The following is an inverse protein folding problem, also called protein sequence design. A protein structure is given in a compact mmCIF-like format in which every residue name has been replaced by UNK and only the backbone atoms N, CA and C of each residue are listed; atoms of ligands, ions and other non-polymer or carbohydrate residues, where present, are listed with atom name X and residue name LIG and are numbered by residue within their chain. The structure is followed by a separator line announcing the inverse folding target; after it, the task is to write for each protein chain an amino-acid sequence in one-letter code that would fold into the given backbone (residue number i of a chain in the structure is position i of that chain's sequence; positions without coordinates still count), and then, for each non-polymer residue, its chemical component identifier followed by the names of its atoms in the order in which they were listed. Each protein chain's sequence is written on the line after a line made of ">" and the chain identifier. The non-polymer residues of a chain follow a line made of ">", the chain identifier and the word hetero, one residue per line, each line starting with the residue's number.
data_IF_729758335954
#
_entry.id   IF_729758335954
#
_cell.length_a   1.000
_cell.length_b   1.000
_cell.length_c   1.000
_cell.angle_alpha   90.00
_cell.angle_beta   90.00
_cell.angle_gamma   90.00
#
_symmetry.space_group_name_H-M   'P 1'
#
loop_
_entity.id
_entity.type
_entity.pdbx_description
1 polymer ?
#
# COMPACT_ATOMS: atom_id res chain seq x y z
N UNK A 1 13.89 -19.24 4.27
CA UNK A 1 14.90 -18.35 5.07
C UNK A 1 14.28 -18.37 6.70
N UNK A 2 15.33 -19.41 7.41
CA UNK A 2 14.57 -18.90 8.66
C UNK A 2 15.11 -17.76 9.58
N UNK A 3 14.88 -17.38 10.31
CA UNK A 3 15.10 -16.15 10.95
C UNK A 3 14.84 -15.82 12.52
N UNK A 4 15.36 -14.74 13.54
CA UNK A 4 15.28 -14.79 14.95
C UNK A 4 16.09 -12.93 15.27
N UNK A 5 15.91 -12.34 16.21
CA UNK A 5 16.16 -11.56 16.42
C UNK A 5 17.29 -12.07 18.09
N UNK A 6 18.62 -11.60 17.84
CA UNK A 6 18.97 -11.67 19.29
C UNK A 6 18.10 -11.51 20.70
N UNK A 7 18.86 -11.84 21.75
CA UNK A 7 18.13 -11.89 22.87
C UNK A 7 18.78 -11.57 23.92
N UNK A 8 19.54 -9.91 23.28
CA UNK A 8 19.91 -8.80 24.18
C UNK A 8 20.66 -8.55 23.34
N UNK A 9 20.33 -6.81 23.18
CA UNK A 9 20.82 -6.24 22.44
C UNK A 9 22.22 -5.32 23.59
N UNK A 10 23.14 -5.41 23.25
CA UNK A 10 24.27 -4.77 23.99
C UNK A 10 24.95 -3.65 23.43
N UNK A 11 24.54 -3.03 22.03
CA UNK A 11 24.97 -1.81 21.62
C UNK A 11 24.55 -0.34 23.15
N UNK A 12 25.31 0.21 22.92
CA UNK A 12 24.98 1.99 23.24
C UNK A 12 23.81 3.28 22.57
N UNK A 13 23.50 2.09 21.74
CA UNK A 13 22.20 3.04 20.96
C UNK A 13 21.32 2.12 20.62
N UNK A 14 20.07 3.39 20.56
CA UNK A 14 18.78 2.25 19.65
C UNK A 14 18.85 1.30 18.61
N UNK A 15 18.25 0.54 18.17
CA UNK A 15 18.69 -0.58 17.17
C UNK A 15 17.16 -0.41 16.45
N UNK A 16 16.89 0.63 15.51
CA UNK A 16 15.36 0.46 15.22
C UNK A 16 15.49 0.49 13.37
N UNK A 17 14.38 0.12 13.18
CA UNK A 17 14.06 -0.90 12.17
C UNK A 17 12.68 -0.17 11.89
N UNK A 18 12.28 0.01 10.20
CA UNK A 18 10.94 -0.01 9.67
C UNK A 18 10.49 -1.80 9.08
N UNK A 19 9.46 -2.37 9.05
CA UNK A 19 8.94 -3.42 8.64
C UNK A 19 8.91 -2.85 7.22
N UNK A 20 9.03 -3.35 5.98
CA UNK A 20 8.49 -2.89 4.65
C UNK A 20 8.94 -3.96 3.67
N UNK A 21 8.14 -5.20 3.69
CA UNK A 21 8.04 -5.79 2.60
C UNK A 21 7.69 -6.18 1.14
N UNK A 22 8.16 -6.77 0.36
CA UNK A 22 8.08 -6.70 -1.15
C UNK A 22 6.75 -7.62 -0.68
N UNK A 23 5.82 -7.15 -1.50
CA UNK A 23 4.74 -7.51 -1.93
C UNK A 23 3.90 -7.13 -3.10
N UNK A 24 3.74 -8.61 -3.90
CA UNK A 24 3.80 -7.97 -5.84
C UNK A 24 2.29 -7.51 -5.81
N UNK A 25 1.97 -6.88 -7.19
CA UNK A 25 0.21 -6.93 -7.33
C UNK A 25 0.15 -8.20 -7.51
N UNK A 26 -0.64 -8.49 -7.23
CA UNK A 26 -1.60 -9.76 -7.08
C UNK A 26 -3.22 -9.97 -6.38
N UNK A 27 -3.77 -10.49 -6.76
CA UNK A 27 -5.36 -10.26 -6.15
C UNK A 27 -5.04 -10.80 -4.93
N UNK A 28 -5.05 -11.21 -3.87
CA UNK A 28 -4.55 -11.60 -2.75
C UNK A 28 -4.03 -10.33 -1.79
N UNK A 29 -3.27 -9.87 -2.47
CA UNK A 29 -2.70 -8.30 -1.92
C UNK A 29 -3.53 -7.04 -2.24
N UNK A 30 -4.28 -7.05 -3.51
CA UNK A 30 -4.93 -5.88 -3.69
C UNK A 30 -6.36 -6.04 -2.65
N UNK A 31 -6.74 -6.88 -2.43
CA UNK A 31 -7.53 -7.38 -1.48
C UNK A 31 -7.44 -6.40 0.06
N UNK A 32 -6.40 -7.14 0.58
CA UNK A 32 -5.39 -6.33 1.23
C UNK A 32 -5.59 -4.76 1.22
N UNK A 33 -5.04 -4.16 0.58
CA UNK A 33 -4.38 -2.96 -0.14
C UNK A 33 -5.71 -1.94 0.32
N UNK A 34 -7.20 -2.20 -0.46
CA UNK A 34 -7.68 -1.59 -0.25
C UNK A 34 -8.64 -1.61 1.54
N UNK A 35 -8.39 -2.53 2.25
CA UNK A 35 -8.55 -2.79 3.83
C UNK A 35 -7.82 -1.76 4.43
N UNK A 36 -6.24 -2.03 4.08
CA UNK A 36 -4.94 -1.00 4.31
C UNK A 36 -5.51 0.72 4.02
N UNK A 37 -5.67 1.15 2.80
CA UNK A 37 -5.91 2.00 2.60
C UNK A 37 -7.13 2.93 3.13
N UNK A 38 -7.86 2.17 3.54
CA UNK A 38 -9.24 2.55 4.82
C UNK A 38 -8.90 2.65 5.50
N UNK A 39 -8.30 2.11 6.16
CA UNK A 39 -7.49 2.16 7.64
C UNK A 39 -6.36 3.61 7.62
N UNK A 40 -5.28 3.56 6.61
CA UNK A 40 -4.58 4.39 6.73
C UNK A 40 -5.56 5.72 6.65
N UNK A 41 -6.47 5.90 5.91
CA UNK A 41 -7.52 7.24 5.96
C UNK A 41 -7.89 7.65 7.16
N UNK A 42 -8.60 6.07 8.19
CA UNK A 42 -8.98 6.74 8.85
C UNK A 42 -7.92 6.73 9.84
N UNK A 43 -6.75 6.74 9.96
CA UNK A 43 -5.73 6.75 11.36
C UNK A 43 -5.69 5.22 11.78
N UNK A 44 -6.22 4.43 11.51
CA UNK A 44 -6.53 3.41 12.31
C UNK A 44 -5.60 1.93 12.46
N UNK A 45 -5.34 0.96 13.18
CA UNK A 45 -4.29 -0.07 12.87
C UNK A 45 -4.73 -0.78 11.89
N UNK A 46 -4.61 -1.50 10.57
CA UNK A 46 -4.61 -2.16 9.97
C UNK A 46 -4.86 -3.78 10.19
N UNK A 47 -5.92 -3.91 9.59
CA UNK A 47 -6.58 -5.23 9.92
C UNK A 47 -5.47 -6.47 10.99
N UNK A 48 -4.50 -6.51 10.14
CA UNK A 48 -3.44 -7.94 11.11
C UNK A 48 -2.96 -7.55 11.83
N UNK A 49 -3.07 -6.27 12.82
CA UNK A 49 -2.24 -5.75 13.84
C UNK A 49 -3.82 -5.54 14.64
N UNK A 50 -3.40 -5.42 16.34
CA UNK A 50 -4.40 -5.01 17.09
C UNK A 50 -5.26 -4.07 16.86
N UNK A 51 -6.48 -3.79 17.17
CA UNK A 51 -7.51 -2.76 16.55
C UNK A 51 -7.13 -1.57 18.00
N UNK A 52 -8.30 -0.63 17.20
CA UNK A 52 -7.71 0.62 18.54
C UNK A 52 -8.09 1.56 17.11
N UNK A 53 -7.84 3.13 18.72
CA UNK A 53 -8.10 4.15 17.98
C UNK A 53 -6.69 4.48 16.87
N UNK A 54 -5.14 3.96 16.67
CA UNK A 54 -4.44 3.92 15.94
C UNK A 54 -3.83 5.49 16.48
N UNK A 55 -3.56 6.04 15.53
CA UNK A 55 -2.77 6.91 14.81
C UNK A 55 -3.86 8.35 14.86
N UNK A 56 -5.09 7.94 14.96
CA UNK A 56 -6.43 9.05 14.42
C UNK A 56 -6.26 10.32 15.02
N UNK A 57 -5.78 10.22 16.35
CA UNK A 57 -5.80 12.29 17.06
C UNK A 57 -4.03 12.13 17.01
N UNK A 58 -3.27 11.49 16.50
CA UNK A 58 -2.02 12.07 16.31
C UNK A 58 -1.53 13.37 15.47
N UNK A 59 -1.00 14.27 15.80
CA UNK A 59 -0.37 15.51 15.29
C UNK A 59 0.58 14.88 14.55
N UNK A 60 0.86 15.55 13.18
CA UNK A 60 1.79 15.19 12.02
C UNK A 60 2.32 13.61 11.26
N UNK A 61 0.62 13.32 11.68
CA UNK A 61 0.18 11.97 10.79
C UNK A 61 0.30 12.23 9.56
N UNK A 62 0.90 11.06 8.47
CA UNK A 62 0.96 11.08 7.11
C UNK A 62 -0.42 11.18 6.53
N UNK A 63 -0.59 11.82 5.28
CA UNK A 63 -1.74 12.16 4.89
C UNK A 63 -1.85 11.39 3.32
N UNK A 64 -3.00 11.14 2.97
CA UNK A 64 -3.18 10.54 1.67
C UNK A 64 -2.20 11.65 0.45
N UNK A 65 -2.69 12.56 0.62
CA UNK A 65 -1.98 14.12 -0.10
C UNK A 65 -0.55 13.84 -0.10
N UNK A 66 0.06 13.92 1.21
CA UNK A 66 1.42 13.60 0.99
C UNK A 66 1.75 12.56 0.28
N UNK A 67 1.37 11.27 0.36
CA UNK A 67 1.74 10.06 0.01
C UNK A 67 1.80 10.25 -1.53
N UNK A 68 0.32 10.82 -2.04
CA UNK A 68 0.71 11.28 -3.47
C UNK A 68 1.73 11.89 -4.09
N UNK A 69 1.98 12.63 -3.40
CA UNK A 69 3.25 13.65 -3.79
C UNK A 69 4.34 12.98 -3.32
N UNK A 70 4.51 12.27 -3.08
CA UNK A 70 5.75 11.38 -3.06
C UNK A 70 5.62 10.69 -3.65
N UNK A 71 5.06 9.90 -4.78
CA UNK A 71 4.84 9.37 -5.55
C UNK A 71 4.61 7.86 -5.04
N UNK A 72 3.78 7.64 -3.85
CA UNK A 72 3.60 6.25 -2.98
C UNK A 72 2.32 6.23 -3.38
N UNK A 73 1.36 6.76 -4.52
CA UNK A 73 -0.28 6.71 -4.52
C UNK A 73 -0.70 5.62 -4.84
N UNK A 74 -0.15 5.20 -5.73
CA UNK A 74 -0.32 3.56 -6.34
C UNK A 74 -0.28 2.44 -5.35
N UNK A 75 0.92 2.61 -4.50
CA UNK A 75 1.34 1.82 -3.59
C UNK A 75 0.67 1.58 -2.70
N UNK A 76 0.03 2.42 -2.00
CA UNK A 76 -1.06 2.89 -1.17
C UNK A 76 -2.46 3.03 -1.61
N UNK A 77 -2.81 2.43 -2.74
CA UNK A 77 -4.20 2.16 -3.66
C UNK A 77 -4.77 3.68 -3.56
N UNK A 78 -4.53 4.29 -3.13
CA UNK A 78 -5.09 6.13 -3.27
C UNK A 78 -4.80 6.68 -5.03
N UNK A 79 -4.03 5.65 -5.77
CA UNK A 79 -4.37 6.33 -7.40
C UNK A 79 -4.26 4.86 -7.94
N UNK A 80 -5.10 4.62 -9.49
CA UNK A 80 -5.00 3.70 -10.08
C UNK A 80 -3.94 3.55 -10.70
N UNK A 81 -3.80 1.90 -11.24
CA UNK A 81 -2.68 1.12 -11.73
C UNK A 81 -2.71 1.87 -13.21
N UNK A 82 -1.35 2.03 -13.90
CA UNK A 82 -1.29 2.24 -15.13
C UNK A 82 -0.87 1.00 -16.29
N UNK A 83 -1.13 0.78 -17.26
CA UNK A 83 -0.61 0.09 -18.22
C UNK A 83 0.02 0.51 -19.12
N UNK A 84 1.68 -0.44 -19.24
CA UNK A 84 2.65 -0.40 -19.87
C UNK A 84 2.59 -0.77 -21.02
N UNK A 85 3.61 -0.12 -22.16
CA UNK A 85 3.21 -1.12 -24.01
C UNK A 85 3.92 -2.42 -23.57
N UNK A 86 5.07 -2.83 -22.87
CA UNK A 86 5.63 -3.42 -23.02
C UNK A 86 4.97 -4.89 -21.72
N UNK A 87 3.80 -4.67 -21.51
CA UNK A 87 3.71 -5.39 -20.52
C UNK A 87 2.89 -6.85 -21.24
N UNK A 88 2.90 -8.02 -20.75
CA UNK A 88 2.24 -8.97 -21.38
C UNK A 88 1.32 -8.75 -20.27
N UNK A 89 0.01 -10.02 -21.42
CA UNK A 89 -1.59 -9.91 -21.56
C UNK A 89 -1.85 -9.99 -19.96
N UNK A 90 -1.27 -11.11 -18.79
CA UNK A 90 -1.11 -11.30 -17.58
C UNK A 90 -0.96 -10.34 -16.67
N UNK A 91 0.03 -9.25 -17.16
CA UNK A 91 0.20 -8.13 -16.06
C UNK A 91 -0.67 -6.93 -16.55
N UNK A 92 -1.27 -6.76 -17.63
CA UNK A 92 -2.02 -6.15 -18.22
C UNK A 92 -3.72 -6.67 -17.41
N UNK A 93 -4.07 -7.64 -17.19
CA UNK A 93 -4.93 -8.22 -16.87
C UNK A 93 -5.18 -8.00 -15.16
N UNK A 94 -4.34 -8.64 -14.50
CA UNK A 94 -3.91 -7.89 -13.10
C UNK A 94 -3.86 -6.60 -12.96
N UNK A 95 -3.55 -6.08 -13.91
CA UNK A 95 -4.02 -4.28 -13.55
C UNK A 95 -5.70 -4.00 -13.42
N UNK A 96 -6.06 -4.29 -14.44
CA UNK A 96 -7.47 -4.34 -14.65
C UNK A 96 -7.87 -4.56 -13.15
N UNK A 97 -7.92 -5.98 -12.77
CA UNK A 97 -8.68 -6.86 -12.13
C UNK A 97 -8.06 -5.52 -10.66
N UNK A 98 -7.22 -5.58 -10.61
CA UNK A 98 -6.29 -4.19 -9.56
C UNK A 98 -7.33 -3.20 -9.25
N UNK A 99 -7.56 -2.27 -10.33
CA UNK A 99 -8.04 -1.55 -10.71
C UNK A 99 -9.82 -1.59 -10.20
N UNK A 100 -10.10 -2.69 -10.90
CA UNK A 100 -11.36 -3.36 -10.36
C UNK A 100 -11.86 -3.44 -8.89
N UNK A 101 -10.73 -3.71 -8.17
CA UNK A 101 -11.30 -4.32 -6.58
C UNK A 101 -10.64 -2.88 -5.88
N UNK A 102 -10.11 -2.02 -6.10
CA UNK A 102 -9.94 -0.88 -5.63
C UNK A 102 -10.99 0.24 -5.86
N UNK A 103 -11.79 -0.24 -6.74
CA UNK A 103 -12.68 0.80 -7.07
C UNK A 103 -12.49 1.77 -8.33
N UNK A 104 -11.42 2.00 -8.53
CA UNK A 104 -10.74 2.81 -10.14
C UNK A 104 -11.69 2.52 -11.16
N UNK A 105 -12.78 2.77 -11.29
CA UNK A 105 -13.82 2.69 -12.75
C UNK A 105 -12.42 2.56 -13.82
N UNK A 106 -12.78 1.73 -14.96
CA UNK A 106 -11.96 2.19 -16.11
C UNK A 106 -12.27 3.44 -16.82
N UNK A 107 -10.87 4.16 -16.65
CA UNK A 107 -10.87 5.07 -17.94
C UNK A 107 -10.23 4.71 -18.90
N UNK A 108 -11.24 4.06 -19.55
CA UNK A 108 -11.57 3.81 -20.70
C UNK A 108 -11.21 5.18 -21.79
N UNK A 109 -9.47 5.08 -21.92
CA UNK A 109 -9.08 5.69 -23.23
C UNK A 109 -10.00 7.12 -24.04
N UNK A 110 -10.34 8.36 -23.69
CA UNK A 110 -10.23 9.42 -24.39
C UNK A 110 -9.48 10.56 -24.17
N UNK A 111 -8.64 9.62 -25.62
CA UNK A 111 -7.91 10.40 -26.04
C UNK A 111 -7.88 10.39 -27.85
N UNK A 112 -8.67 11.07 -28.43
CA UNK A 112 -9.04 11.24 -29.97
C UNK A 112 -10.31 12.61 -29.68
N UNK A 113 -9.42 13.75 -29.59
CA UNK A 113 -9.59 14.64 -30.49
C UNK A 113 -8.58 15.44 -30.60
#
# INVERSE_FOLDING_TARGET
>A
MIHAVDSVHRGQLDSSVFYIPAAPLCEVNVKYLAQQRDAFTQGIPPPDFPGGEGESRHVGRATPEEVITLGGGRAMGLEPFSVKSNMTPGEKEMISRANAILNFKNCSQEHNI
#
